data_IF_600509478792
#
_entry.id   IF_600509478792
#
_cell.length_a   1.000
_cell.length_b   1.000
_cell.length_c   1.000
_cell.angle_alpha   90.00
_cell.angle_beta   90.00
_cell.angle_gamma   90.00
#
_symmetry.space_group_name_H-M   'P 1'
#
loop_
_entity.id
_entity.type
_entity.pdbx_description
1 polymer ?
#
# COMPACT_ATOMS: atom_id res chain seq x y z
N UNK A 1 0.99 -16.27 -37.19
CA UNK A 1 1.66 -15.26 -36.48
C UNK A 1 1.49 -14.29 -35.49
N UNK A 2 1.21 -14.50 -34.18
CA UNK A 2 0.11 -13.62 -33.49
C UNK A 2 1.39 -12.19 -33.25
N UNK A 3 0.59 -10.77 -33.40
CA UNK A 3 0.99 -9.55 -33.10
C UNK A 3 1.94 -9.61 -32.06
N UNK A 4 2.95 -9.20 -31.38
CA UNK A 4 3.79 -8.98 -29.89
C UNK A 4 2.39 -8.05 -29.26
N UNK A 5 1.88 -8.67 -28.23
CA UNK A 5 1.34 -8.00 -27.45
C UNK A 5 2.01 -6.27 -26.84
N UNK A 6 0.81 -5.26 -27.15
CA UNK A 6 1.71 -4.00 -26.69
C UNK A 6 2.63 -4.08 -25.42
N UNK A 7 3.75 -3.87 -25.14
CA UNK A 7 4.86 -3.48 -24.44
C UNK A 7 4.12 -2.24 -23.74
N UNK A 8 4.51 -2.18 -22.36
CA UNK A 8 4.27 -0.92 -21.62
C UNK A 8 4.62 0.34 -22.27
N UNK A 9 3.82 1.55 -22.08
CA UNK A 9 3.90 2.92 -22.83
C UNK A 9 5.50 2.82 -22.99
N UNK A 10 5.89 2.93 -24.00
CA UNK A 10 7.64 2.74 -23.75
C UNK A 10 8.02 4.63 -23.62
N UNK A 11 9.05 4.10 -22.62
CA UNK A 11 9.91 5.64 -21.86
C UNK A 11 10.44 6.76 -23.41
N UNK A 12 10.14 7.71 -23.68
CA UNK A 12 10.82 8.10 -24.38
C UNK A 12 12.49 8.53 -24.51
N UNK A 13 12.50 8.26 -22.99
CA UNK A 13 13.92 8.67 -22.85
C UNK A 13 14.79 7.00 -22.50
N UNK A 14 15.37 6.86 -23.71
CA UNK A 14 15.87 5.88 -23.86
C UNK A 14 17.33 6.19 -24.51
N UNK A 15 18.23 5.32 -24.76
CA UNK A 15 19.69 5.36 -26.04
C UNK A 15 20.39 6.83 -24.99
N UNK A 16 21.20 8.03 -25.54
CA UNK A 16 21.80 9.18 -25.16
C UNK A 16 20.86 10.12 -24.53
N UNK A 17 19.49 9.99 -24.41
CA UNK A 17 18.70 10.45 -24.06
C UNK A 17 19.03 9.95 -22.54
N UNK A 18 18.87 8.42 -22.27
CA UNK A 18 19.12 7.89 -21.40
C UNK A 18 20.37 8.17 -20.72
N UNK A 19 21.64 8.17 -20.79
CA UNK A 19 22.70 8.48 -21.15
C UNK A 19 23.08 9.77 -20.10
N UNK A 20 21.98 10.63 -20.92
CA UNK A 20 22.58 12.16 -20.49
C UNK A 20 21.18 12.30 -19.22
N UNK A 21 20.21 11.70 -18.85
CA UNK A 21 19.66 12.13 -17.55
C UNK A 21 20.08 11.62 -16.62
N UNK A 22 20.72 9.88 -17.44
CA UNK A 22 21.61 9.54 -15.78
C UNK A 22 22.77 10.03 -15.17
N UNK A 23 23.76 10.72 -16.18
CA UNK A 23 24.94 11.63 -15.81
C UNK A 23 24.27 12.60 -14.39
N UNK A 24 22.95 13.12 -14.59
CA UNK A 24 22.76 14.05 -13.44
C UNK A 24 22.04 13.56 -12.98
N UNK A 25 21.62 12.24 -12.53
CA UNK A 25 21.07 11.93 -11.24
C UNK A 25 21.84 12.19 -9.36
N UNK A 26 22.76 12.32 -9.40
CA UNK A 26 23.81 12.83 -8.06
C UNK A 26 23.50 14.13 -8.56
N UNK A 27 23.06 14.97 -9.55
CA UNK A 27 22.74 16.39 -9.03
C UNK A 27 21.28 16.70 -8.22
N UNK A 28 20.10 15.54 -9.50
CA UNK A 28 18.84 16.13 -8.90
C UNK A 28 18.83 15.25 -7.56
N UNK A 29 19.44 14.62 -7.07
CA UNK A 29 19.43 14.02 -5.69
C UNK A 29 19.71 15.35 -4.32
N UNK A 30 20.58 15.59 -4.76
CA UNK A 30 21.58 16.78 -4.36
C UNK A 30 20.71 17.89 -3.99
N UNK A 31 19.90 18.41 -5.32
CA UNK A 31 19.15 19.54 -5.24
C UNK A 31 17.56 18.96 -4.38
N UNK A 32 17.04 17.78 -4.50
CA UNK A 32 15.93 17.42 -3.90
C UNK A 32 16.05 17.12 -2.31
N UNK A 33 17.54 16.98 -2.21
CA UNK A 33 17.59 16.60 -0.13
C UNK A 33 17.78 18.46 0.48
N UNK A 34 17.69 19.41 -0.90
CA UNK A 34 17.91 21.16 -0.66
C UNK A 34 16.70 21.50 -0.43
N UNK A 35 15.41 20.60 -0.99
CA UNK A 35 14.06 21.47 -0.76
C UNK A 35 14.14 21.65 -2.40
N UNK A 36 12.12 22.02 -2.27
CA UNK A 36 11.53 22.32 -3.89
C UNK A 36 12.07 23.39 -4.54
N UNK A 37 12.58 24.08 -3.36
CA UNK A 37 13.10 25.80 -4.69
C UNK A 37 14.43 25.40 -5.73
N UNK A 38 15.33 24.80 -4.68
CA UNK A 38 16.74 23.87 -5.45
C UNK A 38 16.02 22.57 -6.86
N UNK A 39 15.36 21.94 -6.18
CA UNK A 39 14.71 20.95 -7.05
C UNK A 39 13.93 21.60 -8.42
N UNK A 40 13.57 23.08 -8.51
CA UNK A 40 12.84 24.09 -9.43
C UNK A 40 13.99 24.53 -10.27
N UNK A 41 15.39 24.76 -9.79
CA UNK A 41 16.14 25.26 -10.42
C UNK A 41 17.15 24.58 -11.01
N UNK A 42 17.15 23.09 -10.59
CA UNK A 42 17.55 21.60 -11.50
C UNK A 42 16.87 21.69 -12.89
N UNK A 43 15.59 21.52 -12.58
CA UNK A 43 14.57 21.37 -13.70
C UNK A 43 14.70 22.57 -14.72
N UNK A 44 14.67 23.68 -14.88
CA UNK A 44 14.82 24.39 -15.20
C UNK A 44 16.98 24.56 -16.33
N UNK A 45 17.65 24.17 -15.52
CA UNK A 45 19.21 23.90 -16.14
C UNK A 45 19.11 22.70 -16.68
N UNK A 46 18.09 21.83 -16.33
CA UNK A 46 18.52 20.36 -16.92
C UNK A 46 17.37 21.00 -18.24
N UNK A 47 16.77 21.08 -18.38
CA UNK A 47 15.70 21.55 -19.68
C UNK A 47 16.20 22.21 -20.25
N UNK A 48 17.02 23.67 -19.94
CA UNK A 48 18.15 23.82 -21.02
C UNK A 48 19.22 23.40 -21.63
N UNK A 49 19.56 22.92 -20.51
CA UNK A 49 21.06 21.70 -21.40
C UNK A 49 20.49 20.98 -22.08
N UNK A 50 19.47 20.17 -22.32
CA UNK A 50 18.51 19.11 -23.02
C UNK A 50 18.47 20.16 -24.49
N UNK A 51 17.49 21.09 -24.06
CA UNK A 51 17.21 22.01 -25.48
C UNK A 51 18.75 22.03 -26.12
N UNK A 52 20.09 22.39 -25.50
CA UNK A 52 20.94 22.48 -25.83
C UNK A 52 21.77 21.44 -26.32
N UNK A 53 21.29 20.14 -25.76
CA UNK A 53 22.44 19.35 -26.80
C UNK A 53 21.64 18.52 -27.57
N UNK A 54 20.40 18.56 -27.95
CA UNK A 54 19.28 18.19 -28.52
C UNK A 54 18.49 19.09 -29.33
N UNK A 55 18.48 19.50 -29.35
CA UNK A 55 17.80 21.39 -29.84
C UNK A 55 16.36 21.58 -29.36
N UNK A 56 15.76 22.49 -29.97
CA UNK A 56 14.36 22.97 -30.09
C UNK A 56 13.69 21.90 -31.32
N UNK A 57 12.57 21.50 -30.97
CA UNK A 57 11.72 20.22 -32.12
C UNK A 57 12.27 19.01 -31.98
N UNK A 58 12.97 18.45 -30.33
CA UNK A 58 13.21 16.99 -30.50
C UNK A 58 12.34 16.06 -30.44
N UNK A 59 12.29 14.96 -31.44
CA UNK A 59 11.60 14.13 -31.72
C UNK A 59 11.47 12.77 -31.44
N UNK A 60 10.52 12.69 -29.89
CA UNK A 60 10.20 11.21 -29.11
C UNK A 60 10.69 10.20 -29.93
N UNK A 61 11.33 9.40 -29.55
CA UNK A 61 11.79 7.94 -30.08
C UNK A 61 12.01 7.90 -31.81
N UNK A 62 12.72 8.80 -31.90
CA UNK A 62 13.59 9.10 -33.38
C UNK A 62 15.18 9.00 -33.37
N UNK A 63 15.53 8.44 -31.79
CA UNK A 63 16.75 8.64 -31.30
C UNK A 63 18.19 7.88 -31.94
N UNK A 64 17.90 7.16 -32.80
CA UNK A 64 19.51 6.52 -33.28
C UNK A 64 20.20 7.12 -34.45
N UNK A 65 19.86 8.27 -34.36
CA UNK A 65 21.17 9.36 -35.24
C UNK A 65 21.44 10.65 -34.44
N UNK A 66 21.09 10.75 -33.41
CA UNK A 66 21.43 11.82 -32.62
C UNK A 66 22.96 12.06 -32.24
N UNK A 67 23.70 12.72 -32.61
CA UNK A 67 25.11 13.09 -31.55
C UNK A 67 24.72 14.39 -30.56
N UNK A 68 24.75 13.88 -29.01
CA UNK A 68 24.68 15.06 -28.47
C UNK A 68 25.86 15.85 -29.07
N UNK A 69 25.60 17.74 -29.18
CA UNK A 69 26.13 18.45 -29.55
C UNK A 69 27.19 18.49 -28.28
N UNK A 70 28.24 18.95 -28.52
CA UNK A 70 29.14 18.95 -27.45
C UNK A 70 28.89 19.84 -26.31
N UNK A 71 28.72 19.47 -25.21
CA UNK A 71 28.79 20.77 -24.12
C UNK A 71 29.70 21.60 -23.84
N UNK A 72 28.53 22.57 -23.66
CA UNK A 72 29.41 24.16 -24.25
C UNK A 72 28.70 24.80 -22.65
N UNK A 73 28.66 25.15 -21.62
CA UNK A 73 28.31 26.00 -20.13
C UNK A 73 27.94 27.42 -20.87
N UNK A 74 28.65 28.11 -22.01
CA UNK A 74 28.31 29.61 -22.43
C UNK A 74 26.94 29.19 -22.89
N UNK A 75 26.96 28.24 -23.62
CA UNK A 75 25.33 28.36 -24.75
C UNK A 75 24.03 27.98 -24.25
N UNK A 76 24.58 27.71 -22.80
CA UNK A 76 22.48 27.23 -22.25
C UNK A 76 22.31 28.29 -21.48
N UNK A 77 23.69 29.42 -20.61
CA UNK A 77 22.64 30.80 -20.18
C UNK A 77 22.11 31.66 -21.29
N UNK A 78 22.54 31.86 -23.00
CA UNK A 78 22.16 32.46 -23.78
C UNK A 78 21.04 31.31 -24.88
N UNK A 79 20.46 30.34 -24.65
CA UNK A 79 19.50 29.64 -25.44
C UNK A 79 18.20 30.57 -25.34
N UNK A 80 17.70 30.96 -24.15
CA UNK A 80 16.85 31.76 -23.87
C UNK A 80 16.72 33.25 -24.20
N UNK A 81 17.45 33.55 -24.91
CA UNK A 81 17.82 34.68 -25.71
C UNK A 81 17.04 34.36 -27.04
N UNK A 82 16.19 35.85 -26.88
CA UNK A 82 15.36 35.95 -28.00
C UNK A 82 15.32 37.09 -28.71
N UNK A 83 16.37 37.95 -28.26
CA UNK A 83 16.94 39.11 -29.68
C UNK A 83 16.68 38.94 -31.10
N UNK A 84 16.18 39.57 -31.75
CA UNK A 84 15.57 39.20 -33.26
C UNK A 84 15.14 38.06 -33.41
N UNK A 85 13.91 37.49 -32.69
CA UNK A 85 13.21 36.83 -33.05
C UNK A 85 11.63 37.13 -33.04
N UNK A 86 10.75 36.94 -33.59
CA UNK A 86 9.38 37.35 -33.93
C UNK A 86 8.54 36.89 -32.67
N UNK A 87 7.63 37.44 -32.04
CA UNK A 87 6.57 37.14 -30.86
C UNK A 87 5.96 35.58 -31.08
N UNK A 88 5.50 35.22 -32.02
CA UNK A 88 4.71 33.98 -32.78
C UNK A 88 6.23 32.62 -32.00
N UNK A 89 7.44 33.18 -32.38
CA UNK A 89 8.31 32.04 -32.51
C UNK A 89 8.74 32.34 -30.89
N UNK A 90 8.92 33.26 -30.30
CA UNK A 90 9.44 33.49 -28.74
C UNK A 90 8.58 32.59 -28.12
N UNK A 91 6.85 32.68 -28.20
CA UNK A 91 5.82 32.08 -27.45
C UNK A 91 6.14 30.57 -27.89
N UNK A 92 6.56 30.36 -29.50
CA UNK A 92 6.64 28.19 -29.28
C UNK A 92 7.43 28.50 -28.24
N UNK A 93 8.72 28.68 -28.69
CA UNK A 93 9.99 28.29 -27.83
C UNK A 93 9.54 28.23 -26.42
N UNK A 94 9.03 29.06 -25.96
CA UNK A 94 8.45 29.16 -24.56
C UNK A 94 7.41 27.78 -23.97
N UNK A 95 6.49 28.06 -25.24
CA UNK A 95 5.82 26.47 -24.95
C UNK A 95 6.43 25.26 -24.78
N UNK A 96 7.19 25.33 -25.78
CA UNK A 96 8.29 23.80 -25.71
C UNK A 96 8.89 23.69 -24.65
N UNK A 97 9.63 25.06 -24.32
CA UNK A 97 10.74 24.90 -22.67
C UNK A 97 9.82 24.06 -21.56
N UNK A 98 8.59 24.98 -21.84
CA UNK A 98 7.24 24.00 -20.27
C UNK A 98 6.86 22.74 -20.59
N UNK A 99 6.28 22.45 -21.68
CA UNK A 99 6.03 21.23 -21.88
C UNK A 99 7.09 20.16 -21.77
N UNK A 100 8.54 20.48 -22.22
CA UNK A 100 9.88 19.30 -21.83
C UNK A 100 10.10 19.35 -20.35
N UNK A 101 10.25 20.38 -19.72
CA UNK A 101 10.02 20.89 -18.87
C UNK A 101 9.39 19.74 -17.80
N UNK A 102 8.29 19.93 -18.30
CA UNK A 102 7.29 19.07 -17.33
C UNK A 102 7.50 17.29 -17.49
N UNK A 103 8.03 17.19 -18.41
CA UNK A 103 8.62 15.63 -18.89
C UNK A 103 9.57 15.25 -18.35
N UNK A 104 10.49 16.26 -18.19
CA UNK A 104 12.13 15.79 -17.75
C UNK A 104 11.66 15.76 -16.41
N UNK A 105 10.64 16.43 -15.69
CA UNK A 105 10.69 16.40 -13.90
C UNK A 105 9.39 15.13 -13.90
N UNK A 106 8.86 15.00 -14.82
CA UNK A 106 7.90 13.07 -14.49
C UNK A 106 8.90 12.38 -15.02
N UNK A 107 9.82 12.00 -15.56
CA UNK A 107 10.91 11.34 -15.88
C UNK A 107 11.27 11.17 -14.65
N UNK A 108 12.39 12.26 -14.21
CA UNK A 108 12.99 11.94 -12.58
C UNK A 108 12.69 12.24 -11.40
N UNK A 109 11.34 11.94 -11.64
CA UNK A 109 10.28 11.87 -10.63
C UNK A 109 9.96 10.31 -10.29
N UNK A 110 9.59 9.58 -11.95
CA UNK A 110 9.14 8.04 -12.15
C UNK A 110 10.27 7.38 -11.74
N UNK A 111 11.20 8.16 -12.25
CA UNK A 111 12.50 7.07 -12.05
C UNK A 111 13.38 7.07 -10.84
N UNK A 112 13.11 7.51 -10.22
CA UNK A 112 14.12 7.51 -8.81
C UNK A 112 12.98 7.94 -7.74
N UNK A 113 11.47 8.11 -7.66
CA UNK A 113 10.72 7.55 -6.50
C UNK A 113 9.67 6.72 -7.14
N UNK A 114 10.18 5.40 -7.36
CA UNK A 114 9.61 4.10 -7.60
C UNK A 114 8.13 3.68 -6.55
N UNK A 115 7.89 4.71 -6.16
CA UNK A 115 6.02 4.92 -5.66
C UNK A 115 5.71 6.31 -5.60
N UNK A 116 4.52 6.28 -6.29
CA UNK A 116 3.63 7.58 -5.29
C UNK A 116 3.42 7.76 -4.34
N UNK A 117 3.93 8.63 -3.70
CA UNK A 117 3.53 8.72 -2.03
C UNK A 117 2.15 9.36 -2.09
N UNK A 118 1.43 9.33 -2.63
CA UNK A 118 0.16 9.82 -2.38
C UNK A 118 -0.47 9.13 -1.43
N UNK A 119 -1.05 10.11 -0.41
CA UNK A 119 -1.72 9.53 0.79
C UNK A 119 -2.86 8.38 0.30
N UNK A 120 -3.62 8.53 -0.66
CA UNK A 120 -4.42 7.71 -1.30
C UNK A 120 -4.29 6.55 -1.82
N UNK A 121 -2.62 6.32 -2.52
CA UNK A 121 -2.59 4.71 -3.20
C UNK A 121 -1.90 4.34 -1.82
N UNK A 122 -1.29 4.94 -1.20
CA UNK A 122 -0.87 3.92 0.30
C UNK A 122 -2.21 3.40 0.91
N UNK A 123 -2.70 4.62 1.32
CA UNK A 123 -4.02 3.77 2.29
C UNK A 123 -4.90 2.48 1.23
N UNK A 124 -5.33 2.35 -0.04
CA UNK A 124 -6.07 1.96 -0.49
C UNK A 124 -5.03 0.23 -0.41
N UNK A 125 -3.73 0.42 -0.82
CA UNK A 125 -2.65 -1.13 -0.90
C UNK A 125 -2.88 -1.11 1.30
N UNK A 126 -2.71 -0.13 1.46
CA UNK A 126 -2.68 -0.66 3.25
C UNK A 126 -4.04 -1.06 3.64
N UNK A 127 -4.70 -1.04 2.80
CA UNK A 127 -6.63 -1.02 3.30
C UNK A 127 -6.73 -2.42 2.84
N UNK A 128 -6.17 -3.07 1.86
CA UNK A 128 -6.21 -4.00 0.79
C UNK A 128 -5.33 -5.13 1.90
N UNK A 129 -4.39 -4.73 2.38
CA UNK A 129 -3.61 -6.00 3.00
C UNK A 129 -4.19 -5.83 4.81
N UNK A 130 -4.93 -4.71 5.30
CA UNK A 130 -5.46 -5.03 6.61
C UNK A 130 -6.71 -5.92 6.25
N UNK A 131 -7.99 -6.14 5.03
CA UNK A 131 -8.13 -6.51 4.59
C UNK A 131 -7.84 -8.43 4.99
N UNK A 132 -7.03 -8.59 4.19
CA UNK A 132 -6.45 -9.61 3.49
C UNK A 132 -5.83 -10.45 5.14
N UNK A 133 -5.23 -9.57 5.69
CA UNK A 133 -4.43 -10.12 7.21
C UNK A 133 -5.41 -9.93 8.01
N UNK A 134 -5.84 -11.20 8.59
CA UNK A 134 -6.50 -12.10 9.11
C UNK A 134 -6.95 -11.04 10.45
N UNK A 135 -8.56 -11.13 10.76
CA UNK A 135 -8.79 -9.38 11.08
C UNK A 135 -8.39 -8.85 12.28
N UNK A 136 -7.00 -7.74 12.13
CA UNK A 136 -5.77 -7.08 12.89
C UNK A 136 -6.79 -6.68 13.98
N UNK A 137 -6.43 -7.54 15.01
CA UNK A 137 -7.88 -8.02 16.58
C UNK A 137 -7.06 -6.27 16.58
N UNK A 138 -8.73 -5.22 17.11
CA UNK A 138 -8.15 -3.91 17.06
C UNK A 138 -7.86 -3.89 18.29
N UNK A 139 -7.11 -2.62 18.81
CA UNK A 139 -7.02 -2.06 20.17
C UNK A 139 -7.94 -2.01 21.20
N UNK A 140 -8.09 -3.19 22.19
CA UNK A 140 -9.01 -3.42 23.26
C UNK A 140 -9.74 -2.19 23.23
N UNK A 141 -10.18 -1.53 23.51
CA UNK A 141 -11.49 -0.36 24.38
C UNK A 141 -12.00 -0.68 25.53
N UNK A 142 -12.08 -0.33 26.68
CA UNK A 142 -12.60 0.16 27.71
C UNK A 142 -13.77 -0.10 27.36
N UNK A 143 -14.66 -0.87 28.06
CA UNK A 143 -16.19 -1.10 27.62
C UNK A 143 -16.68 -0.22 28.52
N UNK A 144 -18.04 0.32 28.22
CA UNK A 144 -18.85 1.10 29.22
C UNK A 144 -19.74 0.23 29.92
N UNK A 145 -19.80 0.87 31.41
CA UNK A 145 -20.15 0.07 32.63
C UNK A 145 -20.92 -0.65 32.79
N UNK A 146 -21.79 -0.21 32.41
CA UNK A 146 -23.37 -0.86 31.80
C UNK A 146 -23.33 -1.98 31.00
N UNK A 147 -22.51 -1.97 29.71
CA UNK A 147 -22.26 -3.38 28.85
C UNK A 147 -21.28 -4.19 30.00
N UNK A 148 -20.42 -3.89 30.74
CA UNK A 148 -19.64 -4.70 31.16
C UNK A 148 -20.10 -5.06 32.67
N UNK A 149 -21.24 -4.74 33.02
CA UNK A 149 -22.57 -4.99 33.95
C UNK A 149 -23.19 -5.89 33.41
N UNK A 150 -24.04 -5.77 32.48
CA UNK A 150 -24.84 -6.48 31.47
C UNK A 150 -23.71 -7.94 31.25
N UNK A 151 -23.18 -7.70 30.58
CA UNK A 151 -22.04 -9.04 29.80
C UNK A 151 -21.74 -10.19 31.26
N UNK A 152 -22.04 -9.38 32.79
CA UNK A 152 -21.65 -9.86 34.15
C UNK A 152 -22.84 -10.73 35.02
N UNK A 153 -23.72 -9.88 34.21
CA UNK A 153 -24.92 -10.45 35.26
C UNK A 153 -26.76 -10.56 34.87
N UNK A 154 -25.71 -10.28 32.93
CA UNK A 154 -26.81 -10.59 32.15
C UNK A 154 -28.25 -12.19 32.70
N UNK A 155 -27.29 -13.42 32.61
CA UNK A 155 -27.98 -14.55 32.64
C UNK A 155 -28.33 -14.51 34.04
N UNK A 156 -27.48 -13.67 35.20
CA UNK A 156 -27.93 -13.71 36.39
C UNK A 156 -29.14 -13.37 37.16
N UNK A 157 -29.25 -11.67 36.64
CA UNK A 157 -30.02 -11.47 36.78
C UNK A 157 -31.15 -10.48 35.68
N UNK A 158 -30.42 -10.03 34.52
CA UNK A 158 -30.95 -8.92 33.87
C UNK A 158 -31.84 -10.17 33.16
N UNK A 159 -31.86 -11.21 32.45
CA UNK A 159 -32.07 -11.95 31.45
C UNK A 159 -33.59 -12.56 32.12
N UNK A 160 -33.78 -12.57 33.23
CA UNK A 160 -35.48 -13.16 34.20
C UNK A 160 -35.98 -11.67 34.18
N UNK A 161 -35.73 -11.06 34.60
CA UNK A 161 -36.34 -9.61 34.55
C UNK A 161 -36.61 -9.29 33.36
N UNK A 162 -36.24 -9.22 32.25
CA UNK A 162 -36.17 -8.89 30.98
C UNK A 162 -37.40 -9.81 30.33
N UNK A 163 -37.03 -10.99 30.31
CA UNK A 163 -38.28 -12.51 30.02
C UNK A 163 -39.42 -11.99 30.75
N UNK A 164 -40.00 -11.65 31.98
CA UNK A 164 -41.08 -11.40 32.32
C UNK A 164 -41.55 -10.05 31.93
N UNK A 165 -40.76 -8.87 31.79
CA UNK A 165 -41.13 -7.47 31.65
C UNK A 165 -41.47 -7.68 30.25
N UNK A 166 -41.10 -8.37 29.14
CA UNK A 166 -40.87 -8.03 27.60
C UNK A 166 -42.26 -8.24 27.08
N UNK A 167 -43.00 -9.34 27.42
CA UNK A 167 -44.52 -9.91 26.86
C UNK A 167 -45.50 -8.78 27.54
N UNK A 168 -45.42 -8.16 28.47
CA UNK A 168 -45.92 -7.19 29.06
C UNK A 168 -45.52 -5.70 28.39
N UNK A 169 -44.64 -5.64 28.04
CA UNK A 169 -44.30 -4.48 27.42
C UNK A 169 -44.64 -4.72 25.58
N UNK A 170 -44.71 -5.81 25.43
CA UNK A 170 -45.30 -6.00 23.71
C UNK A 170 -46.54 -6.00 24.03
N UNK A 171 -47.17 -6.14 24.90
CA UNK A 171 -48.82 -5.83 24.52
C UNK A 171 -48.94 -4.35 24.71
N UNK A 172 -48.56 -3.69 25.91
CA UNK A 172 -48.84 -2.26 26.19
C UNK A 172 -48.22 -1.65 24.31
N UNK A 173 -46.88 -2.30 24.10
CA UNK A 173 -46.85 -1.72 22.24
C UNK A 173 -47.82 -1.56 21.72
N UNK A 174 -48.99 -2.71 21.50
CA UNK A 174 -50.10 -3.25 20.77
C UNK A 174 -51.00 -2.10 20.98
N UNK A 175 -51.33 -1.55 21.95
CA UNK A 175 -52.55 -0.79 22.42
C UNK A 175 -52.03 0.78 22.91
N UNK A 176 -51.02 0.89 22.40
CA UNK A 176 -50.90 1.98 22.47
C UNK A 176 -50.06 2.83 20.68
N UNK A 177 -50.76 3.58 20.07
CA UNK A 177 -50.52 4.12 18.86
C UNK A 177 -49.54 5.18 19.06
N UNK A 178 -49.25 5.68 19.82
CA UNK A 178 -48.55 7.27 19.89
C UNK A 178 -47.10 6.99 20.92
N UNK A 179 -46.84 5.86 21.43
CA UNK A 179 -45.27 5.24 22.03
C UNK A 179 -44.38 4.51 21.32
N UNK A 180 -43.07 5.29 21.77
CA UNK A 180 -42.02 4.63 21.37
C UNK A 180 -41.72 3.14 21.19
N UNK A 181 -41.64 2.61 19.85
CA UNK A 181 -41.41 0.94 19.96
C UNK A 181 -40.40 0.32 20.35
N UNK A 182 -39.46 -0.45 20.79
CA UNK A 182 -38.70 -0.61 21.43
C UNK A 182 -38.60 -1.96 20.44
N UNK A 183 -37.86 -2.74 20.10
CA UNK A 183 -37.24 -3.76 19.91
C UNK A 183 -36.82 -4.64 21.12
N UNK A 184 -36.95 -6.01 21.83
CA UNK A 184 -36.67 -6.84 22.53
C UNK A 184 -34.58 -6.50 23.25
N UNK A 185 -34.06 -6.45 22.57
CA UNK A 185 -32.63 -5.67 22.44
C UNK A 185 -32.78 -4.21 23.24
N UNK A 186 -33.67 -3.27 22.72
CA UNK A 186 -33.68 -1.87 22.94
C UNK A 186 -34.17 -1.91 24.76
N UNK A 187 -35.01 -2.70 24.54
CA UNK A 187 -36.00 -2.99 26.12
C UNK A 187 -34.83 -3.68 27.20
N UNK A 188 -34.17 -4.74 26.50
CA UNK A 188 -33.02 -5.46 27.21
C UNK A 188 -32.11 -3.95 27.66
N UNK A 189 -31.43 -3.64 27.12
CA UNK A 189 -30.77 -2.10 27.49
C UNK A 189 -31.26 -1.26 28.33
N UNK A 190 -32.26 -1.25 28.22
CA UNK A 190 -32.92 0.05 29.06
C UNK A 190 -33.06 -0.58 30.54
N UNK A 191 -33.61 -2.05 30.46
CA UNK A 191 -33.32 -2.51 32.07
C UNK A 191 -32.19 -2.78 32.61
N UNK A 192 -31.48 -3.22 31.39
CA UNK A 192 -29.63 -3.17 32.34
C UNK A 192 -29.34 -1.91 32.66
N UNK A 193 -29.91 -0.66 32.47
CA UNK A 193 -29.68 0.85 32.99
C UNK A 193 -29.99 0.97 33.89
N UNK A 194 -31.32 0.83 33.75
CA UNK A 194 -31.98 0.99 35.12
C UNK A 194 -31.41 0.16 36.59
N UNK A 195 -31.68 -1.31 36.04
CA UNK A 195 -30.60 -1.77 37.63
C UNK A 195 -29.21 -1.47 37.66
N UNK A 196 -28.71 -1.05 36.69
CA UNK A 196 -27.05 -0.44 37.05
C UNK A 196 -27.38 0.56 38.18
N UNK A 197 -28.28 1.51 37.56
CA UNK A 197 -28.69 2.70 38.65
C UNK A 197 -28.81 2.53 39.77
N UNK A 198 -30.31 1.37 40.02
CA UNK A 198 -29.98 0.83 41.36
C UNK A 198 -29.66 0.31 41.94
N UNK A 199 -28.33 -0.43 41.44
CA UNK A 199 -27.18 -1.33 42.26
C UNK A 199 -26.52 -0.12 43.23
N UNK A 200 -26.27 -0.86 44.57
CA UNK A 200 -25.40 0.29 45.34
C UNK A 200 -24.03 0.41 45.02
N UNK A 201 -23.74 1.81 45.56
CA UNK A 201 -22.52 2.73 45.55
C UNK A 201 -21.37 1.64 45.24
N UNK A 202 -21.25 1.23 46.07
CA UNK A 202 -20.17 -0.12 46.85
C UNK A 202 -19.94 -1.58 45.72
N UNK A 203 -21.25 -1.56 45.36
CA UNK A 203 -21.26 -2.65 43.98
C UNK A 203 -20.85 -1.92 42.69
N UNK A 204 -21.15 -0.92 42.53
CA UNK A 204 -21.07 -0.12 41.31
C UNK A 204 -19.31 0.16 41.16
N UNK A 205 -18.46 0.87 42.49
CA UNK A 205 -17.56 0.81 42.46
C UNK A 205 -16.59 -0.65 42.19
N UNK A 206 -16.97 -1.49 42.70
CA UNK A 206 -16.30 -3.10 42.52
C UNK A 206 -16.42 -3.68 41.26
N UNK A 207 -17.58 -3.13 40.26
CA UNK A 207 -17.42 -3.15 38.95
C UNK A 207 -16.89 -2.42 38.41
N UNK A 208 -16.24 -1.33 38.29
CA UNK A 208 -15.68 -0.19 37.99
C UNK A 208 -14.15 -0.54 38.19
N UNK A 209 -13.50 -1.28 39.19
CA UNK A 209 -12.11 -1.91 39.55
C UNK A 209 -12.32 -2.60 38.51
N UNK A 210 -13.22 -4.12 38.48
CA UNK A 210 -13.27 -5.35 37.96
C UNK A 210 -13.14 -4.78 36.27
N UNK A 211 -13.81 -4.26 35.61
CA UNK A 211 -13.92 -3.51 34.19
C UNK A 211 -12.29 -2.97 34.29
N UNK A 212 -11.83 -1.85 34.86
CA UNK A 212 -10.30 -1.66 34.60
C UNK A 212 -8.94 -2.31 34.46
N UNK A 213 -9.19 -3.36 35.31
CA UNK A 213 -8.76 -4.84 35.31
C UNK A 213 -8.79 -5.56 34.23
N UNK A 214 -9.91 -5.66 33.72
CA UNK A 214 -10.03 -6.84 32.74
C UNK A 214 -9.65 -5.30 31.14
N UNK A 215 -9.69 -4.37 31.36
CA UNK A 215 -9.42 -3.56 29.97
C UNK A 215 -7.68 -4.22 30.03
N UNK A 216 -6.88 -3.71 31.31
CA UNK A 216 -5.18 -3.64 31.53
C UNK A 216 -5.02 -5.04 30.79
N UNK A 217 -6.03 -6.51 31.47
CA UNK A 217 -4.91 -7.62 31.04
C UNK A 217 -5.22 -7.57 29.33
N UNK A 218 -6.35 -7.34 28.51
CA UNK A 218 -6.49 -7.39 27.58
C UNK A 218 -5.58 -6.60 26.54
N UNK A 219 -5.59 -5.21 27.23
CA UNK A 219 -4.58 -4.26 26.47
C UNK A 219 -2.91 -4.95 26.30
N UNK A 220 -2.88 -5.35 27.53
CA UNK A 220 -1.33 -6.43 27.83
C UNK A 220 -1.13 -7.11 26.43
N UNK A 221 -2.37 -8.65 26.70
CA UNK A 221 -2.27 -9.48 25.76
C UNK A 221 -2.52 -8.79 23.98
N UNK A 222 -2.81 -7.36 24.15
CA UNK A 222 -2.74 -6.77 22.56
C UNK A 222 -1.61 -6.52 22.86
N UNK A 223 -1.16 -5.71 23.40
CA UNK A 223 0.65 -5.41 23.33
C UNK A 223 1.35 -6.27 23.01
N UNK A 224 1.54 -7.76 23.64
CA UNK A 224 2.30 -8.70 23.72
C UNK A 224 2.08 -9.12 22.12
N UNK A 225 0.87 -9.25 21.63
CA UNK A 225 0.79 -9.99 20.61
C UNK A 225 1.34 -8.71 19.51
N UNK A 226 1.38 -7.68 19.29
CA UNK A 226 1.60 -6.33 18.34
C UNK A 226 3.07 -6.42 18.74
N UNK A 227 3.38 -6.32 19.58
CA UNK A 227 4.94 -6.85 19.91
C UNK A 227 5.58 -8.24 19.24
N UNK A 228 4.95 -8.96 19.49
CA UNK A 228 5.22 -10.44 18.38
C UNK A 228 4.95 -10.02 17.04
N UNK A 229 3.97 -9.51 16.17
CA UNK A 229 3.91 -9.75 15.02
C UNK A 229 4.73 -8.40 14.76
N UNK A 230 5.74 -7.79 15.23
CA UNK A 230 7.08 -6.95 14.80
C UNK A 230 8.29 -7.48 14.65
N UNK A 231 8.05 -8.61 15.52
CA UNK A 231 9.92 -9.20 15.45
C UNK A 231 9.52 -10.08 14.52
N UNK A 232 10.73 -9.55 13.26
CA UNK A 232 10.96 -10.14 12.21
C UNK A 232 11.56 -11.79 12.94
N UNK A 233 11.52 -12.56 12.21
CA UNK A 233 11.74 -13.86 12.17
C UNK A 233 13.19 -14.38 12.57
N UNK A 234 13.59 -14.51 13.51
CA UNK A 234 15.13 -14.95 14.14
C UNK A 234 15.72 -15.91 14.09
N UNK A 235 15.32 -16.77 14.46
CA UNK A 235 15.36 -18.27 14.19
C UNK A 235 15.12 -19.10 12.50
N UNK A 236 15.76 -19.67 12.12
CA UNK A 236 15.50 -20.97 10.94
C UNK A 236 14.09 -21.35 10.94
N UNK A 237 14.18 -21.66 12.00
CA UNK A 237 12.57 -22.42 12.43
C UNK A 237 11.16 -21.52 12.04
N UNK A 238 11.63 -20.52 12.84
CA UNK A 238 10.57 -19.40 12.79
C UNK A 238 10.11 -18.30 11.21
N UNK A 239 11.18 -18.86 10.79
CA UNK A 239 11.36 -18.37 9.42
C UNK A 239 10.58 -19.49 8.57
N UNK A 240 11.00 -20.84 8.72
CA UNK A 240 10.19 -21.49 8.27
C UNK A 240 8.32 -22.10 8.45
N UNK A 241 8.30 -21.48 9.82
CA UNK A 241 6.82 -21.39 9.82
C UNK A 241 6.21 -20.26 9.13
N UNK A 242 6.60 -19.05 9.39
CA UNK A 242 6.10 -18.06 8.75
C UNK A 242 5.78 -18.32 7.33
N UNK A 243 6.66 -18.90 6.77
CA UNK A 243 6.74 -19.53 4.99
C UNK A 243 5.71 -20.44 4.95
N UNK A 244 5.85 -21.11 5.72
CA UNK A 244 4.56 -22.47 5.56
C UNK A 244 3.33 -21.81 5.57
N UNK A 245 3.22 -20.87 6.39
CA UNK A 245 1.80 -20.18 6.17
C UNK A 245 1.70 -19.12 4.96
N UNK A 246 2.67 -18.57 4.91
CA UNK A 246 2.45 -17.50 3.48
C UNK A 246 2.03 -17.58 2.40
N UNK A 247 1.79 -19.04 2.05
CA UNK A 247 0.95 -19.38 0.70
C UNK A 247 -0.36 -18.73 1.13
N UNK A 248 -1.27 -19.47 2.04
CA UNK A 248 -2.57 -18.55 2.68
C UNK A 248 -3.01 -16.89 1.97
N UNK A 249 -1.81 -16.60 2.42
CA UNK A 249 -1.92 -14.82 2.44
C UNK A 249 -1.65 -14.62 1.58
N UNK A 250 -0.58 -14.36 0.35
CA UNK A 250 0.17 -14.42 -0.73
C UNK A 250 -0.90 -14.72 -1.77
N UNK A 251 -1.45 -15.40 -1.73
CA UNK A 251 -2.40 -16.17 -3.37
C UNK A 251 -3.38 -15.37 -3.63
N UNK A 252 -4.08 -14.83 -2.62
CA UNK A 252 -4.96 -14.21 -3.04
C UNK A 252 -4.35 -12.86 -2.96
N UNK A 253 -3.31 -12.13 -2.82
CA UNK A 253 -2.66 -11.06 -3.28
C UNK A 253 -2.57 -11.35 -4.70
N UNK A 254 -1.34 -12.42 -5.06
CA UNK A 254 -1.27 -12.45 -6.48
C UNK A 254 -2.50 -12.55 -7.24
N UNK A 255 -3.44 -13.37 -6.85
CA UNK A 255 -5.02 -13.18 -7.28
C UNK A 255 -5.32 -11.94 -8.18
N UNK A 256 -5.42 -10.94 -6.64
CA UNK A 256 -5.93 -9.53 -6.61
C UNK A 256 -5.12 -8.94 -7.96
N UNK A 257 -3.77 -8.76 -7.66
CA UNK A 257 -3.12 -8.24 -8.76
C UNK A 257 -3.11 -8.73 -9.79
N UNK A 258 -3.32 -9.91 -10.07
CA UNK A 258 -3.85 -10.23 -11.57
C UNK A 258 -5.09 -9.18 -12.20
N UNK A 259 -6.03 -9.94 -11.73
CA UNK A 259 -7.47 -9.86 -11.54
C UNK A 259 -7.56 -8.33 -11.81
N UNK A 260 -7.09 -7.08 -11.09
CA UNK A 260 -7.20 -5.67 -10.78
C UNK A 260 -6.40 -5.05 -12.13
N UNK A 261 -5.11 -5.97 -12.66
CA UNK A 261 -5.00 -5.17 -13.38
C UNK A 261 -4.90 -5.98 -15.34
N UNK A 262 -5.80 -7.32 -15.18
CA UNK A 262 -5.78 -7.54 -16.10
C UNK A 262 -4.66 -8.29 -17.05
N UNK A 263 -3.53 -8.95 -15.78
CA UNK A 263 -2.01 -8.90 -16.12
C UNK A 263 -2.05 -10.93 -15.64
N UNK A 264 -1.02 -11.14 -15.75
CA UNK A 264 -0.28 -12.61 -15.40
C UNK A 264 0.89 -12.34 -13.94
N UNK A 265 0.37 -12.68 -13.11
CA UNK A 265 1.18 -12.61 -11.80
C UNK A 265 2.37 -13.09 -11.46
N UNK A 266 2.98 -13.22 -10.70
CA UNK A 266 4.05 -13.76 -9.94
C UNK A 266 4.57 -13.50 -8.91
N UNK A 267 4.31 -13.88 -7.52
CA UNK A 267 5.37 -13.67 -6.28
C UNK A 267 6.33 -14.81 -5.67
N UNK A 268 7.63 -14.35 -5.95
CA UNK A 268 8.82 -14.97 -5.60
C UNK A 268 9.28 -14.40 -4.33
N UNK A 269 9.21 -15.66 -3.51
CA UNK A 269 9.87 -14.92 -1.87
C UNK A 269 11.40 -15.94 -1.69
N UNK A 270 12.43 -15.65 -1.26
CA UNK A 270 13.42 -16.41 -0.60
C UNK A 270 13.69 -16.10 0.79
N UNK A 271 13.85 -17.14 1.25
CA UNK A 271 13.98 -17.36 2.85
C UNK A 271 14.64 -18.67 3.51
N UNK A 272 15.13 -18.23 4.73
CA UNK A 272 16.09 -19.33 5.19
C UNK A 272 15.07 -20.25 5.60
N UNK A 273 15.39 -21.95 5.54
CA UNK A 273 14.56 -22.97 5.94
C UNK A 273 15.14 -23.73 7.22
N UNK A 274 14.21 -24.42 8.08
CA UNK A 274 15.12 -24.73 9.19
C UNK A 274 16.32 -25.24 9.44
N UNK A 275 17.02 -25.75 7.56
CA UNK A 275 18.35 -25.89 7.83
C UNK A 275 19.38 -25.09 7.83
N UNK A 276 18.86 -23.90 7.43
CA UNK A 276 19.18 -22.55 7.47
C UNK A 276 19.95 -22.18 5.69
N UNK A 277 19.13 -23.60 5.09
CA UNK A 277 19.61 -23.26 3.38
C UNK A 277 18.36 -22.33 3.27
N UNK A 278 18.59 -21.51 2.08
CA UNK A 278 17.84 -20.81 1.21
C UNK A 278 17.02 -21.20 0.48
N UNK A 279 15.25 -21.19 0.20
CA UNK A 279 14.68 -21.67 -0.21
C UNK A 279 13.89 -20.72 -0.91
N UNK A 280 13.39 -20.90 -2.48
CA UNK A 280 12.58 -19.79 -2.65
C UNK A 280 11.00 -20.55 -3.10
N UNK A 281 9.99 -19.75 -2.16
CA UNK A 281 8.98 -20.28 -2.79
C UNK A 281 8.04 -19.39 -3.46
N UNK A 282 6.91 -19.79 -4.25
CA UNK A 282 6.21 -18.69 -5.24
C UNK A 282 4.86 -19.13 -5.21
N UNK A 283 4.14 -18.18 -5.89
CA UNK A 283 3.03 -18.27 -5.94
C UNK A 283 2.75 -17.16 -7.10
N UNK A 284 1.59 -18.16 -7.56
CA UNK A 284 1.23 -17.64 -9.58
C UNK A 284 -0.09 -17.43 -9.28
N UNK A 285 -0.79 -16.26 -10.02
CA UNK A 285 -1.57 -16.41 -10.64
C UNK A 285 -1.85 -15.75 -12.14
N UNK A 286 -2.40 -16.66 -12.95
CA UNK A 286 -2.65 -16.80 -14.50
C UNK A 286 -2.55 -18.24 -14.88
N UNK A 287 -2.86 -18.05 -16.26
CA UNK A 287 -2.91 -19.73 -16.75
C UNK A 287 -2.51 -19.45 -18.15
N UNK A 288 -1.76 -20.19 -19.16
CA UNK A 288 -1.89 -20.14 -20.39
C UNK A 288 -3.09 -20.40 -21.20
N UNK A 289 -3.41 -20.07 -22.01
CA UNK A 289 -4.62 -20.40 -23.02
C UNK A 289 -4.55 -21.06 -23.99
N UNK A 290 -3.57 -22.23 -23.36
CA UNK A 290 -3.66 -24.02 -24.23
C UNK A 290 -4.46 -24.60 -23.34
N UNK A 291 -5.13 -25.82 -23.77
CA UNK A 291 -5.83 -26.42 -23.06
C UNK A 291 -5.46 -27.38 -22.05
N UNK A 292 -3.96 -27.56 -21.70
CA UNK A 292 -3.86 -27.82 -20.48
C UNK A 292 -3.67 -26.83 -18.90
N UNK A 293 -3.54 -25.66 -19.56
CA UNK A 293 -4.04 -24.85 -18.26
C UNK A 293 -2.67 -24.20 -17.33
N UNK A 294 -1.88 -24.19 -17.77
CA UNK A 294 -0.27 -24.49 -17.16
C UNK A 294 -0.12 -22.75 -16.75
N UNK A 295 0.62 -22.81 -15.71
CA UNK A 295 1.17 -21.60 -14.50
C UNK A 295 2.36 -21.59 -15.18
N UNK A 296 3.30 -20.57 -14.63
CA UNK A 296 4.57 -19.70 -15.16
C UNK A 296 5.55 -21.19 -15.03
N UNK A 297 5.59 -21.57 -13.74
CA UNK A 297 6.66 -22.87 -13.62
C UNK A 297 6.28 -24.26 -14.64
N UNK A 298 5.12 -24.38 -14.72
CA UNK A 298 4.62 -25.58 -15.28
C UNK A 298 5.16 -25.33 -17.17
N UNK A 299 4.81 -24.17 -17.33
CA UNK A 299 4.98 -23.76 -18.73
C UNK A 299 6.76 -23.84 -19.16
N UNK A 300 6.82 -23.00 -18.47
CA UNK A 300 8.20 -22.58 -18.73
C UNK A 300 9.40 -22.89 -17.50
N UNK A 301 9.67 -24.19 -17.14
CA UNK A 301 10.37 -24.37 -15.94
C UNK A 301 11.85 -23.68 -15.84
N UNK A 302 12.43 -23.90 -16.96
CA UNK A 302 14.01 -23.50 -16.93
C UNK A 302 14.04 -22.10 -16.87
N UNK A 303 12.90 -20.78 -17.49
CA UNK A 303 12.93 -19.58 -17.27
C UNK A 303 12.33 -19.70 -15.81
N UNK A 304 11.60 -20.24 -15.12
CA UNK A 304 11.45 -20.19 -13.73
C UNK A 304 12.43 -20.28 -12.78
N UNK A 305 13.24 -21.47 -13.44
CA UNK A 305 14.42 -21.96 -12.49
C UNK A 305 15.61 -21.10 -12.18
N UNK A 306 15.95 -20.63 -13.27
CA UNK A 306 16.99 -19.31 -14.07
C UNK A 306 16.70 -18.14 -12.69
N UNK A 307 15.14 -17.67 -12.26
CA UNK A 307 14.74 -16.39 -12.04
C UNK A 307 14.99 -17.03 -10.29
N UNK A 308 14.49 -18.32 -10.26
CA UNK A 308 14.87 -18.82 -8.76
C UNK A 308 16.25 -18.71 -8.14
N UNK A 309 16.82 -18.89 -8.88
CA UNK A 309 18.37 -19.13 -8.49
C UNK A 309 19.17 -17.67 -8.50
N UNK A 310 18.10 -16.73 -9.60
CA UNK A 310 19.10 -15.60 -9.44
C UNK A 310 18.56 -15.24 -8.22
N UNK A 311 17.46 -15.58 -7.67
CA UNK A 311 16.91 -14.81 -6.32
C UNK A 311 17.49 -15.51 -4.86
N UNK A 312 18.06 -16.73 -5.01
CA UNK A 312 18.76 -17.73 -4.21
C UNK A 312 19.76 -16.89 -4.22
N UNK A 313 20.47 -16.78 -4.80
CA UNK A 313 22.08 -15.83 -5.07
C UNK A 313 22.23 -14.64 -4.26
N UNK A 314 21.24 -13.75 -4.30
CA UNK A 314 20.46 -12.62 -4.17
C UNK A 314 20.50 -12.71 -2.24
N UNK A 315 19.45 -13.67 -1.59
CA UNK A 315 19.03 -14.04 -0.62
C UNK A 315 19.95 -14.34 0.53
N UNK A 316 21.44 -15.06 -0.12
CA UNK A 316 22.23 -15.30 0.26
C UNK A 316 23.50 -14.34 0.56
N UNK A 317 22.99 -13.02 0.31
CA UNK A 317 23.67 -11.87 0.58
C UNK A 317 23.15 -10.92 1.88
N UNK A 318 21.86 -11.26 1.74
CA UNK A 318 20.96 -10.72 2.23
C UNK A 318 20.74 -11.19 4.12
N UNK A 319 21.00 -12.42 4.04
CA UNK A 319 20.79 -13.12 5.63
C UNK A 319 22.30 -13.90 5.91
#
# INVERSE_FOLDING_TARGET
MSEPCPRGRPSWVTGKVLEFFTSFSADWQRACDKGHIEAGRFYDMITKLFICAFGFNFKRFQDENMVPVAYDESKWKTIMDHAGLSDAEISRRRQYQKDMRTQIQQWFYHYHTKAPTGEDTAMEIQKLFDDMSSPAIPKPRAKQLVHFYSKKFFDLKIKHVVDIQWPVQQQQQLLSTSQKKYTKFEFSNKVTEEMWKAEPAEVRELIRLQRNEDTQVRMKEWEDMELAKKKRPDSPESFHTVLSGSAAFLQPLCDLIAEKYGAVASLLLALPTSSGEIEVRSIHSGLTNNPAQENWPQHDYPGYEAAAESLVKFADLVF
#
